data_IF_538389973860
#
_entry.id   IF_538389973860
#
_cell.length_a   1.000
_cell.length_b   1.000
_cell.length_c   1.000
_cell.angle_alpha   90.00
_cell.angle_beta   90.00
_cell.angle_gamma   90.00
#
_symmetry.space_group_name_H-M   'P 1'
#
loop_
_entity.id
_entity.type
_entity.pdbx_description
1 polymer ?
#
# COMPACT_ATOMS: atom_id res chain seq x y z
N UNK A 1 49.58 60.58 55.12
CA UNK A 1 48.07 60.10 56.15
C UNK A 1 47.12 59.57 54.95
N UNK A 2 46.68 58.45 53.99
CA UNK A 2 45.75 58.36 53.33
C UNK A 2 45.78 56.48 53.07
N UNK A 3 44.52 56.21 53.83
CA UNK A 3 44.10 54.87 53.90
C UNK A 3 43.49 54.44 53.00
N UNK A 4 44.30 53.49 52.47
CA UNK A 4 43.56 52.77 50.89
C UNK A 4 42.82 51.47 51.45
N UNK A 5 41.39 51.78 51.08
CA UNK A 5 40.05 50.97 51.26
C UNK A 5 39.97 49.66 50.51
N UNK A 6 40.44 48.44 50.45
CA UNK A 6 40.31 47.35 49.23
C UNK A 6 39.09 46.63 49.16
N UNK A 7 38.44 47.19 48.32
CA UNK A 7 37.06 46.47 48.05
C UNK A 7 37.58 44.77 47.37
N UNK A 8 37.03 44.51 47.81
CA UNK A 8 37.04 42.45 46.93
C UNK A 8 35.50 42.33 46.58
N UNK A 9 35.24 42.32 45.52
CA UNK A 9 34.90 41.71 44.34
C UNK A 9 34.21 40.19 44.43
N UNK A 10 33.11 39.96 44.72
CA UNK A 10 32.67 38.34 45.05
C UNK A 10 32.25 37.71 43.62
N UNK A 11 33.03 37.13 42.87
CA UNK A 11 32.59 36.55 41.03
C UNK A 11 31.47 35.48 42.14
N UNK A 12 29.89 35.39 41.75
CA UNK A 12 29.44 34.30 41.81
C UNK A 12 29.22 33.68 40.23
N UNK A 13 29.94 32.51 40.01
CA UNK A 13 29.89 31.87 38.63
C UNK A 13 28.52 30.98 38.88
N UNK A 14 27.59 31.62 38.02
CA UNK A 14 26.22 30.31 38.00
C UNK A 14 26.64 29.25 37.17
N UNK A 15 26.94 28.52 37.69
CA UNK A 15 26.93 27.01 36.76
C UNK A 15 25.78 26.60 35.65
N UNK A 16 25.23 26.85 35.16
CA UNK A 16 24.03 26.73 34.44
C UNK A 16 24.24 25.22 33.95
N UNK A 17 23.57 24.55 34.63
CA UNK A 17 23.12 23.04 34.05
C UNK A 17 22.37 22.90 33.21
N UNK A 18 22.81 22.41 31.82
CA UNK A 18 22.04 22.14 30.60
C UNK A 18 21.58 20.99 31.04
N UNK A 19 20.06 20.95 31.20
CA UNK A 19 19.87 19.46 31.37
C UNK A 19 19.25 19.82 30.09
N UNK A 20 19.78 18.24 29.21
CA UNK A 20 19.60 17.59 27.72
C UNK A 20 17.95 17.22 27.74
N UNK A 21 17.12 18.35 27.38
CA UNK A 21 15.67 17.95 27.27
C UNK A 21 15.64 16.86 26.27
N UNK A 22 15.52 15.26 26.41
CA UNK A 22 15.20 14.48 25.79
C UNK A 22 13.74 14.69 25.40
N UNK A 23 13.69 14.89 24.02
CA UNK A 23 12.76 15.32 22.87
C UNK A 23 12.14 13.85 22.96
N UNK A 24 10.98 13.67 23.52
CA UNK A 24 10.36 12.24 23.12
C UNK A 24 10.11 11.70 21.92
N UNK A 25 10.62 11.23 21.15
CA UNK A 25 10.13 10.59 19.93
C UNK A 25 9.15 10.08 20.00
N UNK A 26 8.57 10.86 19.06
CA UNK A 26 7.35 10.53 18.84
C UNK A 26 7.15 8.92 18.29
N UNK A 27 6.13 8.31 19.30
CA UNK A 27 6.14 6.76 18.79
C UNK A 27 6.02 6.70 17.38
N UNK A 28 6.99 5.62 16.17
CA UNK A 28 7.26 5.08 15.31
C UNK A 28 5.29 4.76 14.88
N UNK A 29 4.69 5.02 14.08
CA UNK A 29 3.08 4.64 13.31
C UNK A 29 3.70 3.13 13.78
N UNK A 30 2.35 2.50 14.12
CA UNK A 30 2.84 0.76 13.93
C UNK A 30 2.55 0.60 12.08
N UNK A 31 3.46 -0.33 11.41
CA UNK A 31 3.11 -0.61 10.32
C UNK A 31 1.60 -1.26 9.86
N UNK A 32 0.71 -0.68 8.97
CA UNK A 32 -0.73 -1.42 8.83
C UNK A 32 0.05 -2.49 7.55
N UNK A 33 -0.93 -3.76 7.99
CA UNK A 33 -1.44 -5.06 7.08
C UNK A 33 -2.31 -4.90 6.40
N UNK A 34 -2.37 -5.02 4.58
CA UNK A 34 -3.31 -5.61 4.11
C UNK A 34 -3.21 -6.53 3.73
N UNK A 35 -4.40 -7.67 3.90
CA UNK A 35 -4.76 -8.19 3.27
C UNK A 35 -5.98 -8.37 2.05
N UNK A 36 -4.94 -8.75 0.43
CA UNK A 36 -5.92 -9.07 -0.70
C UNK A 36 -5.90 -10.51 -1.55
N UNK A 37 -6.76 -10.90 -1.03
CA UNK A 37 -6.83 -12.26 -1.68
C UNK A 37 -7.04 -12.39 -3.07
N UNK A 38 -7.15 -13.79 -3.52
CA UNK A 38 -6.74 -13.93 -4.47
C UNK A 38 -8.54 -13.94 -5.28
N UNK A 39 -8.31 -12.70 -6.13
CA UNK A 39 -9.51 -12.42 -7.44
C UNK A 39 -10.04 -13.60 -8.55
N UNK A 40 -9.49 -14.40 -8.35
CA UNK A 40 -9.73 -15.57 -8.94
C UNK A 40 -10.75 -16.34 -8.81
N UNK A 41 -11.02 -17.67 -9.89
CA UNK A 41 -12.37 -18.38 -9.11
C UNK A 41 -13.90 -17.61 -9.30
N UNK A 42 -13.74 -16.87 -9.73
CA UNK A 42 -15.13 -15.52 -9.05
C UNK A 42 -15.30 -15.25 -7.65
N UNK A 43 -13.99 -14.79 -7.20
CA UNK A 43 -14.00 -14.37 -5.62
C UNK A 43 -13.68 -15.73 -4.68
N UNK A 44 -13.83 -16.59 -4.97
CA UNK A 44 -13.61 -18.04 -4.21
C UNK A 44 -13.24 -17.99 -2.40
N UNK A 45 -12.18 -16.93 -3.28
CA UNK A 45 -11.28 -16.89 -1.69
C UNK A 45 -11.84 -15.58 -0.99
N UNK A 46 -12.45 -14.90 -1.46
CA UNK A 46 -13.02 -14.33 -0.67
C UNK A 46 -13.85 -14.37 -0.20
N UNK A 47 -15.12 -14.91 -0.50
CA UNK A 47 -15.85 -15.93 0.16
C UNK A 47 -16.08 -16.33 0.71
N UNK A 48 -14.70 -17.35 0.90
CA UNK A 48 -14.38 -18.49 2.34
C UNK A 48 -14.20 -17.63 3.17
N UNK A 49 -13.62 -16.39 3.34
CA UNK A 49 -13.35 -15.59 4.59
C UNK A 49 -14.67 -15.12 5.31
N UNK A 50 -15.92 -15.16 4.55
CA UNK A 50 -17.36 -14.38 5.71
C UNK A 50 -17.65 -15.77 5.92
N UNK A 51 -17.29 -17.13 4.86
CA UNK A 51 -18.41 -18.34 5.16
C UNK A 51 -17.80 -18.97 6.23
N UNK A 52 -16.46 -18.85 7.02
CA UNK A 52 -15.72 -19.71 7.13
C UNK A 52 -15.05 -18.58 8.51
N UNK A 53 -15.69 -17.89 9.03
CA UNK A 53 -14.81 -16.88 10.27
C UNK A 53 -14.12 -17.44 10.85
N UNK A 54 -14.04 -18.52 11.44
CA UNK A 54 -13.86 -19.17 12.48
C UNK A 54 -12.11 -20.05 11.70
N UNK A 55 -12.36 -19.77 10.36
CA UNK A 55 -11.23 -20.22 9.62
C UNK A 55 -9.79 -19.30 10.11
N UNK A 56 -9.67 -18.42 10.19
CA UNK A 56 -8.94 -17.22 10.21
C UNK A 56 -8.66 -16.21 10.98
N UNK A 57 -8.86 -16.71 12.47
CA UNK A 57 -9.19 -15.60 13.93
C UNK A 57 -7.73 -14.87 13.82
N UNK A 58 -6.43 -15.35 14.07
CA UNK A 58 -4.92 -15.11 14.30
C UNK A 58 -4.91 -14.06 12.97
N UNK A 59 -5.07 -14.82 11.86
CA UNK A 59 -4.64 -14.05 10.40
C UNK A 59 -5.58 -12.46 11.16
N UNK A 60 -6.60 -13.02 10.74
CA UNK A 60 -7.22 -11.47 11.17
C UNK A 60 -7.07 -10.77 12.27
N UNK A 61 -6.48 -11.11 13.39
CA UNK A 61 -5.74 -10.29 13.89
C UNK A 61 -4.52 -9.46 14.00
N UNK A 62 -4.23 -9.45 12.97
CA UNK A 62 -2.90 -9.45 12.56
C UNK A 62 -2.73 -8.02 11.06
N UNK A 63 -4.33 -7.74 10.98
CA UNK A 63 -4.72 -7.61 9.71
C UNK A 63 -5.52 -6.29 9.97
N UNK A 64 -5.23 -5.03 8.94
CA UNK A 64 -5.88 -4.09 9.49
C UNK A 64 -6.88 -3.45 8.24
N UNK A 65 -6.89 -4.32 7.19
CA UNK A 65 -7.50 -3.65 5.68
C UNK A 65 -7.25 -5.10 5.02
N UNK A 66 -8.61 -5.35 4.73
CA UNK A 66 -9.07 -5.99 3.65
C UNK A 66 -9.43 -5.21 2.38
N UNK A 67 -8.50 -5.75 1.67
CA UNK A 67 -8.45 -5.45 0.17
C UNK A 67 -9.29 -5.64 -0.88
N UNK A 68 -9.41 -4.91 -1.92
CA UNK A 68 -10.39 -6.36 -3.46
C UNK A 68 -10.26 -5.22 -4.62
N UNK A 69 -9.60 -4.86 -5.33
CA UNK A 69 -10.32 -4.39 -6.52
C UNK A 69 -11.83 -4.22 -7.13
N UNK A 70 -11.90 -3.00 -6.85
CA UNK A 70 -13.45 -2.88 -6.96
C UNK A 70 -14.20 -3.58 -8.34
N UNK A 71 -14.21 -2.94 -9.18
CA UNK A 71 -14.53 -3.42 -10.68
C UNK A 71 -14.87 -5.05 -10.24
N UNK A 72 -13.68 -5.84 -9.37
CA UNK A 72 -13.84 -7.72 -9.66
C UNK A 72 -15.43 -7.72 -8.93
N UNK A 73 -14.74 -6.61 -7.19
CA UNK A 73 -15.46 -6.94 -6.23
C UNK A 73 -17.45 -6.52 -6.32
N UNK A 74 -17.74 -5.34 -7.61
CA UNK A 74 -18.43 -5.00 -8.08
C UNK A 74 -18.86 -6.49 -9.17
N UNK A 75 -18.59 -7.02 -9.87
CA UNK A 75 -18.92 -7.79 -10.57
C UNK A 75 -18.84 -9.47 -10.42
N UNK A 76 -18.27 -9.76 -8.86
CA UNK A 76 -18.48 -11.08 -8.98
C UNK A 76 -19.06 -11.38 -7.33
N UNK A 77 -19.87 -9.96 -6.68
CA UNK A 77 -20.83 -9.85 -5.51
C UNK A 77 -22.03 -9.53 -5.69
N UNK A 78 -22.92 -10.40 -5.06
CA UNK A 78 -24.31 -9.47 -4.86
C UNK A 78 -24.66 -8.94 -3.97
N UNK A 79 -25.54 -8.05 -3.96
CA UNK A 79 -26.18 -6.89 -3.07
C UNK A 79 -26.34 -7.82 -1.78
N UNK A 80 -26.74 -9.04 -2.00
CA UNK A 80 -27.09 -9.56 -0.02
C UNK A 80 -26.16 -10.54 0.01
N UNK A 81 -25.00 -10.16 -0.62
CA UNK A 81 -23.79 -11.09 -0.34
C UNK A 81 -22.82 -9.89 0.85
N UNK A 82 -22.54 -8.66 0.16
CA UNK A 82 -22.31 -7.85 0.20
C UNK A 82 -23.34 -7.14 1.85
N UNK A 83 -24.21 -6.98 1.56
CA UNK A 83 -24.84 -6.82 2.72
C UNK A 83 -24.68 -7.26 4.00
N UNK A 84 -24.53 -8.56 4.20
CA UNK A 84 -24.07 -9.80 5.08
C UNK A 84 -22.44 -9.58 5.48
N UNK A 85 -21.45 -9.37 4.75
CA UNK A 85 -20.02 -9.02 4.81
C UNK A 85 -19.66 -8.08 5.50
N UNK A 86 -20.04 -6.96 4.97
CA UNK A 86 -20.05 -5.32 5.30
C UNK A 86 -19.92 -4.81 6.82
N UNK A 87 -21.08 -5.33 7.70
CA UNK A 87 -21.51 -5.23 8.94
C UNK A 87 -20.59 -6.23 9.66
N UNK A 88 -19.79 -7.71 9.26
CA UNK A 88 -18.83 -8.15 9.38
C UNK A 88 -17.13 -7.43 9.72
N UNK A 89 -16.95 -7.02 8.55
CA UNK A 89 -15.95 -5.86 8.54
C UNK A 89 -15.68 -5.03 10.09
N UNK A 90 -16.68 -4.71 9.85
CA UNK A 90 -17.20 -3.22 11.32
C UNK A 90 -16.44 -4.28 12.25
N UNK A 91 -17.57 -5.25 12.77
CA UNK A 91 -17.39 -6.19 13.97
C UNK A 91 -16.27 -6.38 14.02
N UNK A 92 -15.05 -6.63 12.93
CA UNK A 92 -13.72 -7.54 13.05
C UNK A 92 -13.08 -6.36 13.01
N UNK A 93 -13.49 -5.35 13.20
CA UNK A 93 -12.42 -3.69 13.11
C UNK A 93 -11.65 -3.37 12.04
N UNK A 94 -11.93 -4.50 11.01
CA UNK A 94 -11.14 -4.42 9.43
C UNK A 94 -11.98 -3.13 8.79
N UNK A 95 -10.95 -2.79 8.20
CA UNK A 95 -11.09 -1.54 7.08
C UNK A 95 -11.38 -1.94 5.63
N UNK A 96 -12.28 -1.61 4.74
CA UNK A 96 -12.09 -1.64 3.29
C UNK A 96 -11.13 -1.16 2.33
N UNK A 97 -10.40 -1.58 2.22
CA UNK A 97 -9.23 -0.77 0.95
C UNK A 97 -9.60 -2.02 -0.42
N UNK A 98 -9.38 -0.57 -1.09
CA UNK A 98 -9.98 -0.68 -2.91
C UNK A 98 -9.26 -0.32 -3.78
N UNK A 99 -8.90 -1.51 -4.72
CA UNK A 99 -7.90 -0.97 -6.19
C UNK A 99 -8.55 -0.26 -6.94
N UNK A 100 -8.22 0.61 -7.33
CA UNK A 100 -9.60 1.39 -8.27
C UNK A 100 -8.60 1.68 -9.67
N UNK A 101 -8.87 1.89 -10.50
CA UNK A 101 -8.70 2.27 -12.15
C UNK A 101 -8.84 4.12 -11.82
N UNK A 102 -7.86 5.24 -12.30
CA UNK A 102 -7.46 6.75 -12.02
C UNK A 102 -7.53 6.76 -13.62
N UNK A 103 -6.66 6.43 -14.37
CA UNK A 103 -6.70 6.97 -15.74
C UNK A 103 -6.33 5.66 -16.67
N UNK A 104 -6.95 5.16 -17.55
CA UNK A 104 -7.40 3.87 -17.92
C UNK A 104 -7.85 4.06 -19.42
N UNK A 105 -7.58 3.03 -20.21
CA UNK A 105 -7.94 3.17 -21.59
C UNK A 105 -9.69 3.60 -21.93
N UNK A 106 -10.46 3.00 -20.57
CA UNK A 106 -11.81 2.99 -20.67
C UNK A 106 -12.12 4.37 -20.04
N UNK A 107 -11.26 5.03 -19.21
CA UNK A 107 -11.81 6.41 -18.57
C UNK A 107 -10.35 7.26 -18.92
N UNK A 108 -10.25 8.03 -20.11
CA UNK A 108 -9.48 8.34 -20.39
C UNK A 108 -8.54 9.53 -19.61
N UNK A 109 -9.83 10.19 -18.93
CA UNK A 109 -9.51 11.51 -18.25
C UNK A 109 -9.79 11.59 -16.92
N UNK A 110 -8.98 12.31 -15.38
CA UNK A 110 -9.47 11.99 -14.49
C UNK A 110 -11.13 11.93 -13.80
N UNK A 111 -11.97 13.31 -14.28
CA UNK A 111 -13.53 13.18 -14.55
C UNK A 111 -13.79 12.16 -15.37
N UNK A 112 -13.59 12.04 -16.47
CA UNK A 112 -14.82 10.05 -16.74
C UNK A 112 -14.34 9.01 -15.79
N UNK A 113 -12.89 8.98 -15.41
CA UNK A 113 -13.03 7.75 -14.76
C UNK A 113 -13.58 7.74 -13.84
N UNK A 114 -13.48 9.10 -13.13
CA UNK A 114 -14.07 9.46 -11.56
C UNK A 114 -15.91 8.75 -11.82
N UNK A 115 -16.64 9.45 -12.67
CA UNK A 115 -17.62 9.42 -13.07
C UNK A 115 -18.37 7.84 -13.00
N UNK A 116 -17.15 7.46 -13.46
CA UNK A 116 -17.50 5.48 -13.87
C UNK A 116 -17.25 5.27 -12.07
N UNK A 117 -15.99 5.45 -11.66
CA UNK A 117 -15.86 4.46 -10.13
C UNK A 117 -16.69 4.64 -9.45
N UNK A 118 -16.95 5.82 -9.15
CA UNK A 118 -17.79 5.88 -7.91
C UNK A 118 -19.30 6.15 -7.71
N UNK A 119 -19.68 5.21 -9.08
CA UNK A 119 -20.96 4.68 -9.23
C UNK A 119 -20.95 2.95 -8.18
N UNK A 120 -19.82 2.87 -8.42
CA UNK A 120 -19.61 1.50 -7.74
C UNK A 120 -19.21 1.98 -6.20
N UNK A 121 -18.44 2.48 -5.79
CA UNK A 121 -18.18 3.11 -4.28
C UNK A 121 -19.71 3.40 -3.75
N UNK A 122 -20.56 4.52 -4.49
CA UNK A 122 -21.99 4.94 -4.26
C UNK A 122 -22.75 3.40 -3.87
N UNK A 123 -22.53 2.73 -4.54
CA UNK A 123 -23.48 1.04 -4.33
C UNK A 123 -23.06 0.45 -2.93
N UNK A 124 -21.45 0.36 -2.75
CA UNK A 124 -21.11 0.02 -1.36
C UNK A 124 -21.12 0.83 -0.15
N UNK A 125 -21.77 1.90 -0.11
CA UNK A 125 -22.10 3.09 0.38
C UNK A 125 -23.54 2.74 0.88
N UNK A 126 -24.50 2.65 -0.13
CA UNK A 126 -25.83 2.09 -0.12
C UNK A 126 -26.09 0.90 0.83
N UNK A 127 -25.36 -0.06 0.24
CA UNK A 127 -25.10 -1.55 1.09
C UNK A 127 -24.71 -1.24 2.42
N UNK A 128 -24.44 0.15 3.07
CA UNK A 128 -23.81 0.00 4.56
C UNK A 128 -21.91 0.07 4.72
N UNK A 129 -21.60 -0.18 3.65
CA UNK A 129 -20.20 -0.19 3.69
C UNK A 129 -19.17 0.96 3.57
N UNK A 130 -18.15 1.39 4.53
CA UNK A 130 -17.47 2.23 4.61
C UNK A 130 -16.00 2.18 3.61
N UNK A 131 -16.00 2.76 2.49
CA UNK A 131 -14.27 2.67 1.63
C UNK A 131 -13.26 3.21 2.88
N UNK A 132 -12.15 2.93 2.90
CA UNK A 132 -11.34 3.21 3.83
C UNK A 132 -10.08 4.11 2.90
N UNK A 133 -10.26 3.40 2.36
CA UNK A 133 -8.90 3.84 1.10
C UNK A 133 -8.94 3.25 -0.29
N UNK A 134 -8.48 3.95 -1.25
CA UNK A 134 -8.71 4.04 -2.62
C UNK A 134 -6.85 4.07 -2.90
N UNK A 135 -6.55 2.78 -3.86
CA UNK A 135 -5.45 2.70 -4.27
C UNK A 135 -5.44 2.79 -5.88
N UNK A 136 -4.94 3.68 -6.44
CA UNK A 136 -4.68 4.46 -7.77
C UNK A 136 -3.59 2.79 -8.65
N UNK A 137 -4.46 1.80 -9.31
CA UNK A 137 -3.73 1.19 -10.50
C UNK A 137 -3.34 1.60 -11.25
N UNK A 138 -1.91 1.93 -11.05
CA UNK A 138 -0.44 1.93 -12.20
C UNK A 138 -1.13 3.50 -13.15
N UNK A 139 -1.87 4.60 -12.46
CA UNK A 139 -1.97 5.98 -13.44
C UNK A 139 -0.65 6.13 -14.98
N UNK A 140 0.65 6.21 -14.24
CA UNK A 140 1.37 7.07 -14.99
C UNK A 140 1.91 5.49 -15.86
N UNK A 141 2.10 4.56 -15.41
CA UNK A 141 2.19 3.26 -16.70
C UNK A 141 1.61 3.41 -17.60
N UNK A 142 -0.36 2.87 -17.02
CA UNK A 142 -1.14 2.55 -17.99
C UNK A 142 -1.63 4.19 -19.15
N UNK A 143 -1.23 5.47 -18.65
CA UNK A 143 -1.06 6.62 -19.36
C UNK A 143 0.46 6.66 -20.21
N UNK A 144 1.58 5.81 -20.27
CA UNK A 144 2.95 5.76 -20.89
C UNK A 144 2.44 4.55 -21.90
N UNK A 145 2.00 3.36 -21.52
CA UNK A 145 1.88 1.89 -21.87
C UNK A 145 0.61 2.26 -22.85
N UNK A 146 -0.60 1.95 -22.35
CA UNK A 146 -2.11 2.48 -23.23
C UNK A 146 -2.34 3.02 -23.72
N UNK A 147 -2.32 4.61 -23.69
CA UNK A 147 -2.75 5.64 -23.92
C UNK A 147 -1.49 6.22 -24.88
N UNK A 148 -0.42 5.93 -24.72
CA UNK A 148 0.72 6.74 -26.00
C UNK A 148 0.67 8.26 -25.19
N UNK A 149 0.09 8.75 -24.09
CA UNK A 149 0.77 10.12 -24.17
C UNK A 149 1.42 10.66 -22.72
N UNK A 150 1.87 11.65 -23.21
CA UNK A 150 3.23 12.43 -21.84
C UNK A 150 2.89 11.99 -20.80
N UNK A 151 3.64 12.07 -19.90
CA UNK A 151 3.78 12.01 -18.24
C UNK A 151 3.18 13.52 -18.11
N UNK A 152 3.16 14.32 -18.28
CA UNK A 152 2.19 15.39 -18.09
C UNK A 152 0.85 15.49 -18.30
N UNK A 153 0.11 14.41 -19.33
CA UNK A 153 -0.91 13.95 -19.62
C UNK A 153 -1.38 12.99 -18.26
N UNK A 154 -0.52 12.37 -17.86
CA UNK A 154 -1.15 11.10 -16.29
C UNK A 154 -0.92 12.30 -15.24
N UNK A 155 -0.14 13.53 -14.84
CA UNK A 155 -0.10 14.13 -13.80
C UNK A 155 -1.71 14.68 -13.78
N UNK A 156 -1.60 15.47 -14.89
CA UNK A 156 -3.15 16.38 -14.90
C UNK A 156 -4.21 15.65 -14.95
N UNK A 157 -4.15 13.87 -14.93
CA UNK A 157 -5.25 13.71 -15.43
C UNK A 157 -5.70 12.70 -13.66
N UNK A 158 -4.53 12.40 -13.10
CA UNK A 158 -4.66 11.58 -12.34
C UNK A 158 -5.06 12.75 -10.98
N UNK A 159 -4.31 13.56 -11.03
CA UNK A 159 -4.60 14.88 -9.69
C UNK A 159 -5.92 15.29 -10.29
N UNK A 160 -6.48 15.56 -11.05
CA UNK A 160 -8.02 15.98 -11.13
C UNK A 160 -8.99 14.43 -10.90
N UNK A 161 -8.64 13.88 -10.85
CA UNK A 161 -9.41 12.22 -10.25
C UNK A 161 -9.16 12.25 -8.64
N UNK A 162 -7.90 12.62 -8.03
CA UNK A 162 -7.50 12.36 -6.40
C UNK A 162 -8.42 13.90 -6.44
N UNK A 163 -8.69 15.27 -6.76
CA UNK A 163 -9.09 16.27 -6.67
C UNK A 163 -10.68 16.36 -6.30
N UNK A 164 -11.14 14.69 -7.21
CA UNK A 164 -13.16 14.79 -7.42
C UNK A 164 -12.53 13.72 -5.69
N UNK A 165 -12.28 12.89 -6.10
CA UNK A 165 -12.23 11.97 -4.66
C UNK A 165 -12.08 13.20 -3.24
N UNK A 166 -11.26 13.82 -3.35
CA UNK A 166 -11.33 14.52 -2.13
C UNK A 166 -12.24 15.37 -1.54
N UNK A 167 -13.27 15.57 -3.15
CA UNK A 167 -14.03 16.71 -2.75
C UNK A 167 -15.37 15.76 -2.29
N UNK A 168 -15.40 14.80 -2.60
CA UNK A 168 -16.88 13.60 -2.44
C UNK A 168 -16.41 12.83 -1.46
N UNK A 169 -15.40 12.22 -1.25
CA UNK A 169 -14.82 11.43 -0.27
C UNK A 169 -14.08 12.03 0.94
N UNK A 170 -14.12 13.03 1.55
CA UNK A 170 -13.06 13.58 2.41
C UNK A 170 -12.43 12.65 3.12
N UNK A 171 -12.88 11.57 3.39
CA UNK A 171 -12.20 10.87 4.66
C UNK A 171 -11.75 9.95 4.23
N UNK A 172 -11.99 9.65 2.92
CA UNK A 172 -10.94 8.04 2.12
C UNK A 172 -9.78 8.66 2.37
N UNK A 173 -8.67 7.69 2.24
CA UNK A 173 -7.00 7.81 1.89
C UNK A 173 -7.40 7.69 0.60
N UNK A 174 -6.35 7.88 -0.32
CA UNK A 174 -6.11 8.16 -1.63
C UNK A 174 -4.16 8.02 -1.69
N UNK A 175 -3.98 6.60 -2.75
CA UNK A 175 -2.35 6.40 -2.92
C UNK A 175 -2.32 5.45 -4.19
N UNK A 176 -1.26 5.68 -4.85
CA UNK A 176 -0.89 5.64 -6.21
C UNK A 176 0.08 4.24 -5.84
N UNK A 177 -0.61 3.38 -7.04
CA UNK A 177 0.31 2.39 -7.29
C UNK A 177 0.93 2.04 -8.20
N UNK A 178 2.33 2.09 -8.62
CA UNK A 178 3.11 1.58 -9.79
C UNK A 178 3.68 0.72 -10.06
N UNK A 179 3.99 0.17 -11.24
CA UNK A 179 4.70 -1.09 -11.37
C UNK A 179 6.30 -0.87 -11.55
N UNK A 180 6.99 -2.07 -10.93
CA UNK A 180 8.73 -1.73 -10.44
C UNK A 180 9.04 -3.08 -11.31
N UNK A 181 10.06 -3.42 -11.93
CA UNK A 181 11.51 -2.60 -12.89
C UNK A 181 11.00 -1.64 -14.10
N UNK A 182 9.51 -1.69 -14.33
CA UNK A 182 9.04 -1.15 -15.39
C UNK A 182 9.13 0.53 -15.37
N UNK A 183 9.19 0.93 -14.20
CA UNK A 183 9.06 2.04 -13.98
C UNK A 183 10.50 1.88 -12.90
N UNK A 184 11.46 2.92 -13.73
CA UNK A 184 13.07 3.16 -12.53
C UNK A 184 12.38 3.96 -11.44
N UNK A 185 13.04 3.55 -10.74
CA UNK A 185 13.27 4.43 -9.44
C UNK A 185 13.21 6.17 -9.38
N UNK A 186 14.10 6.75 -10.75
CA UNK A 186 13.75 8.07 -11.29
C UNK A 186 12.83 8.41 -11.41
N UNK A 187 12.03 7.96 -12.21
CA UNK A 187 10.57 8.17 -12.67
C UNK A 187 9.76 8.18 -11.85
N UNK A 188 9.91 7.13 -10.61
CA UNK A 188 8.60 6.65 -9.58
C UNK A 188 8.28 8.04 -9.15
N UNK A 189 10.51 8.69 -8.50
CA UNK A 189 10.01 9.70 -7.39
C UNK A 189 9.93 10.72 -8.57
N UNK A 190 9.96 11.26 -9.08
CA UNK A 190 9.80 11.94 -10.41
C UNK A 190 8.51 12.48 -10.78
N UNK A 191 7.97 11.40 -10.58
CA UNK A 191 6.27 11.41 -11.13
C UNK A 191 5.48 11.50 -9.39
N UNK A 192 6.03 11.17 -8.17
CA UNK A 192 5.41 11.69 -6.96
C UNK A 192 5.79 12.89 -6.62
N UNK A 193 6.74 13.61 -7.37
CA UNK A 193 6.93 15.11 -6.96
C UNK A 193 5.96 16.09 -7.80
N UNK A 194 6.01 16.16 -8.88
CA UNK A 194 5.24 16.05 -9.89
C UNK A 194 3.92 15.95 -9.64
N UNK A 195 3.14 14.85 -9.16
CA UNK A 195 2.00 14.76 -8.80
C UNK A 195 1.38 15.43 -7.65
N UNK A 196 2.44 15.53 -6.85
CA UNK A 196 2.69 16.40 -5.15
C UNK A 196 2.46 17.87 -5.67
N UNK A 197 3.05 18.47 -6.13
CA UNK A 197 3.01 19.86 -6.89
C UNK A 197 1.54 20.10 -7.59
N UNK A 198 1.17 18.89 -8.48
CA UNK A 198 -0.48 19.31 -9.09
C UNK A 198 -1.34 19.53 -8.15
N UNK A 199 -1.66 18.18 -7.33
CA UNK A 199 -2.19 18.43 -6.33
C UNK A 199 -2.47 19.11 -5.31
N UNK A 200 -0.92 20.33 -5.10
CA UNK A 200 -1.39 21.81 -4.34
C UNK A 200 -1.58 22.85 -4.90
N UNK A 201 -1.49 22.76 -6.04
CA UNK A 201 -2.03 24.04 -7.02
C UNK A 201 -3.48 23.67 -7.20
N UNK A 202 -4.32 22.47 -7.12
CA UNK A 202 -5.48 21.87 -7.16
C UNK A 202 -6.71 21.99 -5.90
N UNK A 203 -5.50 23.07 -4.64
CA UNK A 203 -5.63 23.00 -3.47
C UNK A 203 -6.55 21.62 -2.47
N UNK A 204 -5.97 20.25 -3.04
CA UNK A 204 -6.40 19.18 -3.06
C UNK A 204 -5.16 18.46 -2.31
N UNK A 205 -5.59 17.78 -0.93
CA UNK A 205 -4.39 16.90 -0.08
C UNK A 205 -3.71 15.87 -0.95
N UNK A 206 -2.45 15.99 -0.81
CA UNK A 206 -1.76 15.28 -1.56
C UNK A 206 -1.91 13.38 -1.18
N UNK A 207 -0.77 12.88 -1.92
CA UNK A 207 -0.85 11.32 -1.66
C UNK A 207 -0.96 11.07 0.03
N UNK A 208 -1.99 9.87 0.58
CA UNK A 208 -1.36 9.31 1.84
C UNK A 208 -0.76 8.04 2.18
N UNK A 209 -0.83 7.56 0.65
CA UNK A 209 0.50 6.41 0.35
C UNK A 209 0.97 7.04 -0.97
N UNK A 210 2.19 6.41 -1.02
CA UNK A 210 2.75 5.44 -2.40
C UNK A 210 2.87 3.86 -2.58
N UNK A 211 2.26 3.41 -3.09
CA UNK A 211 2.47 1.76 -3.60
C UNK A 211 2.91 1.88 -4.36
N UNK A 212 4.06 0.52 -4.19
CA UNK A 212 4.78 -0.31 -5.40
C UNK A 212 4.48 -1.63 -5.27
N UNK A 213 3.98 -1.79 -7.05
CA UNK A 213 3.83 -3.17 -6.98
C UNK A 213 5.01 -3.64 -7.85
N UNK A 214 6.14 -4.97 -7.43
CA UNK A 214 6.93 -4.98 -7.43
C UNK A 214 6.98 -6.38 -8.42
N UNK A 215 7.37 -6.16 -9.81
CA UNK A 215 7.45 -7.78 -10.39
C UNK A 215 8.60 -8.46 -9.99
N UNK A 216 8.63 -9.63 -9.55
CA UNK A 216 9.85 -10.48 -8.83
C UNK A 216 10.21 -11.13 -9.45
N UNK A 217 9.50 -11.38 -10.67
CA UNK A 217 9.67 -12.34 -12.06
C UNK A 217 10.65 -11.91 -12.09
N UNK A 218 10.94 -10.17 -12.67
CA UNK A 218 12.08 -9.73 -13.34
C UNK A 218 13.47 -9.37 -12.74
N UNK A 219 13.20 -9.73 -11.15
CA UNK A 219 14.36 -9.74 -10.13
C UNK A 219 15.02 -11.38 -10.56
N UNK A 220 13.87 -11.96 -10.46
CA UNK A 220 14.42 -13.85 -10.29
C UNK A 220 14.88 -14.18 -11.45
N UNK A 221 14.58 -13.44 -12.57
CA UNK A 221 15.29 -14.51 -14.04
C UNK A 221 16.39 -13.42 -14.34
N UNK A 222 16.43 -12.41 -13.87
CA UNK A 222 17.80 -11.27 -14.25
C UNK A 222 17.25 -10.81 -15.43
N UNK A 223 15.99 -9.92 -15.71
CA UNK A 223 15.73 -9.47 -16.91
C UNK A 223 16.76 -8.37 -17.34
N UNK A 224 17.50 -8.48 -18.32
CA UNK A 224 17.97 -6.83 -18.96
C UNK A 224 17.24 -5.76 -19.73
N UNK A 225 16.04 -6.30 -20.26
CA UNK A 225 15.32 -4.99 -20.36
C UNK A 225 14.55 -3.88 -19.47
N UNK A 226 14.22 -4.49 -18.62
CA UNK A 226 13.43 -3.84 -16.94
C UNK A 226 14.81 -4.48 -15.93
N UNK A 227 15.59 -3.87 -15.59
CA UNK A 227 16.74 -4.12 -14.50
C UNK A 227 16.42 -3.53 -13.41
N UNK A 228 16.28 -4.50 -12.11
CA UNK A 228 15.37 -3.88 -10.86
C UNK A 228 16.46 -4.52 -9.79
N UNK A 229 16.53 -4.14 -8.93
CA UNK A 229 17.04 -4.69 -7.32
C UNK A 229 16.28 -4.29 -6.01
N UNK A 230 16.42 -5.16 -4.85
CA UNK A 230 16.11 -4.40 -3.43
C UNK A 230 16.74 -2.92 -3.04
N UNK A 231 18.09 -3.19 -3.41
CA UNK A 231 18.52 -1.53 -3.18
C UNK A 231 17.61 -0.16 -3.39
N UNK A 232 17.18 -0.57 -4.64
CA UNK A 232 16.59 0.53 -5.73
C UNK A 232 15.33 0.44 -4.79
N UNK A 233 14.87 -0.38 -4.41
CA UNK A 233 13.18 -0.45 -3.91
C UNK A 233 13.54 0.36 -2.26
N UNK A 234 14.67 -0.11 -1.54
CA UNK A 234 14.69 0.91 -0.63
C UNK A 234 15.25 2.25 -1.06
N UNK A 235 15.34 2.70 -2.07
CA UNK A 235 15.98 4.17 -1.87
C UNK A 235 14.53 4.62 -2.55
N UNK A 236 13.83 4.49 -3.28
CA UNK A 236 12.54 4.75 -3.19
C UNK A 236 11.75 4.83 -1.86
N UNK A 237 11.78 3.67 -0.82
CA UNK A 237 11.25 4.09 0.16
C UNK A 237 11.82 5.10 1.05
N UNK A 238 13.31 5.52 1.06
CA UNK A 238 13.57 6.52 1.59
C UNK A 238 13.25 8.01 1.02
N UNK A 239 12.60 8.06 -0.61
CA UNK A 239 12.83 8.62 -1.04
C UNK A 239 11.03 9.26 -0.96
N UNK A 240 10.19 8.55 -0.50
CA UNK A 240 8.87 8.66 -0.07
C UNK A 240 8.95 9.42 1.28
N UNK A 241 9.69 8.45 2.33
CA UNK A 241 10.05 9.08 3.69
C UNK A 241 10.10 10.06 3.70
N UNK A 242 11.54 11.21 2.84
CA UNK A 242 11.79 12.37 2.86
C UNK A 242 10.90 13.30 2.61
N UNK A 243 9.45 12.67 1.44
CA UNK A 243 8.29 13.62 1.06
C UNK A 243 7.04 13.28 1.93
N UNK A 244 7.47 12.40 3.13
CA UNK A 244 6.46 12.56 4.14
C UNK A 244 5.18 11.55 3.49
N UNK A 245 5.49 10.93 2.37
CA UNK A 245 4.54 9.91 2.08
C UNK A 245 4.47 8.55 2.44
N UNK A 246 3.68 7.97 3.27
CA UNK A 246 3.82 6.87 3.68
C UNK A 246 3.75 5.78 2.50
N UNK A 247 5.47 4.67 2.81
CA UNK A 247 5.80 3.45 1.82
C UNK A 247 4.78 2.03 1.62
N UNK A 248 4.58 2.06 0.43
CA UNK A 248 3.41 0.52 0.79
C UNK A 248 3.74 -0.01 -0.20
N UNK A 249 4.40 -1.52 -0.13
CA UNK A 249 4.90 -2.25 -0.73
C UNK A 249 3.68 -3.70 -0.94
N UNK A 250 3.67 -4.19 -1.84
CA UNK A 250 2.96 -5.43 -2.67
C UNK A 250 4.05 -6.46 -2.53
N UNK A 251 3.99 -7.59 -1.96
CA UNK A 251 3.66 -8.93 -1.94
C UNK A 251 3.05 -10.30 -2.18
N UNK A 252 3.47 -10.19 -3.63
CA UNK A 252 2.99 -11.35 -3.99
C UNK A 252 3.99 -12.31 -5.39
N UNK A 253 3.37 -13.30 -5.83
CA UNK A 253 4.30 -14.40 -6.25
C UNK A 253 3.59 -14.97 -7.42
N UNK A 254 4.69 -16.01 -8.34
CA UNK A 254 4.13 -16.22 -9.23
C UNK A 254 4.79 -17.43 -9.60
N UNK A 255 4.88 -18.34 -10.96
CA UNK A 255 5.97 -19.22 -11.00
C UNK A 255 7.19 -18.43 -12.29
N UNK A 256 8.47 -18.29 -11.08
CA UNK A 256 9.15 -17.49 -11.29
C UNK A 256 10.32 -17.93 -12.57
N UNK A 257 10.10 -19.40 -13.41
CA UNK A 257 11.18 -19.71 -14.15
C UNK A 257 10.24 -19.69 -15.74
N UNK A 258 9.12 -18.77 -15.51
CA UNK A 258 8.18 -18.29 -17.06
C UNK A 258 7.88 -16.88 -17.23
N UNK A 259 8.76 -16.18 -17.99
CA UNK A 259 7.69 -14.78 -18.48
C UNK A 259 6.79 -14.26 -18.50
N UNK A 260 5.64 -15.82 -18.34
CA UNK A 260 4.16 -15.82 -19.01
C UNK A 260 3.77 -16.31 -17.30
N UNK A 261 4.23 -15.62 -15.98
CA UNK A 261 4.14 -15.88 -15.22
C UNK A 261 3.14 -16.12 -14.49
N UNK A 262 2.07 -15.14 -15.01
CA UNK A 262 0.38 -15.02 -14.28
C UNK A 262 -0.34 -16.16 -14.40
N UNK A 263 0.54 -17.34 -15.05
CA UNK A 263 -0.96 -18.53 -14.82
C UNK A 263 -0.50 -19.53 -14.11
N UNK A 264 0.65 -19.73 -13.22
CA UNK A 264 1.31 -20.95 -12.93
C UNK A 264 2.22 -20.80 -11.57
N UNK A 265 1.72 -19.93 -10.35
CA UNK A 265 2.04 -20.28 -9.15
C UNK A 265 0.97 -21.69 -8.25
N UNK A 266 2.08 -22.65 -8.01
CA UNK A 266 0.87 -23.62 -7.17
C UNK A 266 1.16 -22.55 -6.02
N UNK A 267 0.08 -23.57 -4.81
CA UNK A 267 -0.01 -22.63 -3.04
C UNK A 267 1.45 -22.44 -2.40
N UNK A 268 2.07 -23.81 -2.25
CA UNK A 268 3.24 -23.69 -2.04
C UNK A 268 4.43 -22.85 -2.67
N UNK A 269 4.43 -22.47 -4.05
CA UNK A 269 5.79 -21.82 -5.06
C UNK A 269 4.96 -20.37 -4.61
N UNK A 270 3.94 -19.73 -4.00
CA UNK A 270 3.41 -18.84 -4.10
C UNK A 270 3.97 -18.07 -2.53
N UNK A 271 3.48 -19.21 -1.73
CA UNK A 271 4.00 -18.80 -0.27
C UNK A 271 5.42 -18.71 -0.44
N UNK A 272 6.53 -19.57 -0.56
CA UNK A 272 7.56 -19.28 -0.42
C UNK A 272 7.85 -18.54 -1.20
N UNK A 273 7.30 -17.34 -2.75
CA UNK A 273 7.85 -16.28 -3.35
C UNK A 273 7.53 -15.12 -2.24
N UNK A 274 6.26 -15.06 -1.18
CA UNK A 274 5.91 -13.73 -0.47
C UNK A 274 7.10 -14.00 0.33
N UNK A 275 7.76 -14.93 1.19
CA UNK A 275 8.16 -15.13 2.31
C UNK A 275 10.02 -14.87 1.90
N UNK A 276 10.31 -15.58 0.45
CA UNK A 276 11.59 -14.48 -0.09
C UNK A 276 11.67 -13.62 -0.48
N UNK A 277 10.33 -12.73 -0.88
CA UNK A 277 10.60 -11.33 -0.88
C UNK A 277 10.74 -10.40 0.48
N UNK A 278 9.79 -11.15 1.40
CA UNK A 278 10.26 -10.29 3.02
C UNK A 278 11.49 -10.95 3.13
N UNK A 279 11.84 -11.74 3.25
CA UNK A 279 13.21 -11.94 3.57
C UNK A 279 14.48 -10.84 2.79
N UNK A 280 14.52 -10.63 1.68
CA UNK A 280 15.41 -10.20 0.81
C UNK A 280 15.06 -8.92 1.04
N UNK A 281 13.87 -8.18 0.67
CA UNK A 281 14.15 -6.93 1.44
C UNK A 281 14.18 -6.36 2.77
N UNK A 282 13.78 -7.29 3.41
CA UNK A 282 14.51 -6.97 5.08
C UNK A 282 15.82 -7.15 5.34
N UNK A 283 16.33 -8.16 4.03
CA UNK A 283 17.93 -7.94 4.45
C UNK A 283 18.71 -6.88 3.65
N UNK A 284 17.60 -5.98 3.08
CA UNK A 284 18.59 -4.52 2.51
C UNK A 284 17.95 -3.28 3.45
N UNK A 285 17.39 -3.71 4.60
CA UNK A 285 16.66 -2.69 5.66
C UNK A 285 15.19 -2.38 5.27
N UNK A 286 14.79 -2.79 4.67
CA UNK A 286 13.44 -2.29 3.90
C UNK A 286 12.46 -2.33 4.89
N UNK A 287 11.36 -1.57 5.29
CA UNK A 287 10.71 -1.61 6.69
C UNK A 287 9.53 -0.34 5.94
N UNK A 288 8.70 -1.07 5.24
CA UNK A 288 7.11 -0.62 4.37
C UNK A 288 6.57 0.14 5.89
N UNK A 289 5.94 1.04 5.40
CA UNK A 289 4.69 1.61 6.18
C UNK A 289 3.33 1.10 6.32
N UNK A 290 3.21 0.35 5.09
CA UNK A 290 2.01 -0.71 5.09
C UNK A 290 2.51 -1.92 4.13
N UNK A 291 2.17 -3.19 4.59
CA UNK A 291 2.37 -4.61 4.09
C UNK A 291 1.55 -4.96 3.28
N UNK A 292 1.68 -4.83 1.92
CA UNK A 292 0.39 -5.91 1.24
C UNK A 292 0.54 -6.46 0.56
N UNK A 293 -0.01 -7.87 1.06
CA UNK A 293 0.05 -9.45 0.68
C UNK A 293 -1.20 -9.89 -0.19
N UNK A 294 -0.71 -9.61 -1.29
CA UNK A 294 -1.89 -9.51 -2.62
C UNK A 294 -1.90 -10.65 -3.64
N UNK A 295 -3.00 -11.04 -4.39
CA UNK A 295 -2.99 -12.04 -5.21
C UNK A 295 -3.69 -11.96 -6.32
N UNK A 296 -3.60 -11.66 -7.15
CA UNK A 296 -3.96 -11.62 -8.63
C UNK A 296 -3.73 -13.24 -9.66
N UNK A 297 -3.23 -13.73 -9.11
CA UNK A 297 -3.21 -15.21 -9.82
C UNK A 297 -3.89 -16.06 -9.01
N UNK A 298 -4.09 -17.34 -9.76
CA UNK A 298 -5.11 -18.24 -9.22
C UNK A 298 -4.21 -19.22 -8.00
N UNK A 299 -3.28 -18.60 -7.34
CA UNK A 299 -2.66 -19.28 -6.16
C UNK A 299 -2.68 -18.43 -4.95
N UNK A 300 -3.02 -18.33 -3.42
CA UNK A 300 -3.73 -19.56 -3.20
C UNK A 300 -4.95 -20.04 -4.09
N UNK A 301 -5.21 -21.35 -4.06
CA UNK A 301 -6.83 -21.44 -4.36
C UNK A 301 -7.98 -21.63 -3.46
N UNK A 302 -7.39 -21.19 -2.00
CA UNK A 302 -8.24 -21.64 -0.70
C UNK A 302 -7.46 -20.53 -0.02
N UNK A 303 -8.58 -19.91 0.59
CA UNK A 303 -8.48 -18.82 1.81
C UNK A 303 -8.21 -18.88 3.15
N UNK A 304 -8.96 -20.31 3.43
CA UNK A 304 -9.17 -20.70 4.52
C UNK A 304 -8.84 -21.97 4.88
N UNK A 305 -8.73 -22.87 5.86
CA UNK A 305 -8.12 -22.68 6.81
C UNK A 305 -7.01 -22.22 7.50
N UNK A 306 -6.98 -21.38 8.05
CA UNK A 306 -5.35 -20.62 8.79
C UNK A 306 -4.65 -22.06 9.06
N UNK A 307 -5.14 -22.69 9.32
CA UNK A 307 -4.36 -24.32 10.24
C UNK A 307 -3.68 -24.59 9.16
N UNK A 308 -4.24 -24.89 7.52
CA UNK A 308 -3.50 -25.78 6.70
C UNK A 308 -2.53 -25.04 6.37
N UNK A 309 -1.69 -25.52 5.52
CA UNK A 309 -0.59 -25.72 4.67
C UNK A 309 -1.08 -24.41 3.57
N UNK A 310 0.06 -23.52 3.01
CA UNK A 310 -0.22 -22.86 1.37
C UNK A 310 -1.52 -22.09 1.80
N UNK A 311 -2.63 -22.21 2.51
CA UNK A 311 -3.72 -21.04 2.23
C UNK A 311 -3.52 -19.80 2.57
N UNK A 312 -4.50 -18.99 2.01
CA UNK A 312 -4.07 -17.46 1.83
C UNK A 312 -4.14 -16.75 3.46
N UNK A 313 -4.72 -17.34 4.04
CA UNK A 313 -4.56 -16.49 5.43
C UNK A 313 -3.32 -17.12 6.30
N UNK A 314 -3.06 -18.63 5.99
CA UNK A 314 -1.81 -19.01 6.53
C UNK A 314 -0.76 -18.24 5.89
N UNK A 315 -0.73 -17.93 4.60
CA UNK A 315 0.72 -17.44 4.16
C UNK A 315 0.55 -15.49 4.74
N UNK A 316 -0.64 -14.93 4.88
CA UNK A 316 -0.37 -13.80 5.59
C UNK A 316 -0.09 -13.84 7.27
N UNK A 317 -0.38 -14.88 8.04
CA UNK A 317 -0.52 -14.98 8.95
C UNK A 317 0.97 -14.99 9.70
N UNK A 318 1.75 -16.42 8.77
CA UNK A 318 3.10 -16.55 8.80
C UNK A 318 3.78 -14.90 8.06
N UNK A 319 3.47 -14.21 7.28
CA UNK A 319 4.12 -13.28 6.68
C UNK A 319 4.33 -11.92 7.89
N UNK A 320 3.08 -11.88 8.52
CA UNK A 320 2.98 -10.82 9.22
C UNK A 320 4.15 -11.39 10.94
N UNK A 321 3.63 -12.06 11.03
CA UNK A 321 4.46 -12.65 12.18
C UNK A 321 5.79 -12.23 12.36
N UNK A 322 6.49 -12.76 11.09
CA UNK A 322 7.86 -12.53 10.52
C UNK A 322 8.48 -11.14 10.36
N UNK A 323 7.87 -10.41 9.60
CA UNK A 323 8.03 -9.58 9.09
C UNK A 323 7.60 -8.18 9.56
N UNK A 324 6.81 -8.26 10.15
CA UNK A 324 5.80 -6.90 11.11
C UNK A 324 5.71 -7.10 12.12
N UNK A 325 5.84 -7.94 12.99
CA UNK A 325 5.47 -7.90 14.35
C UNK A 325 7.36 -7.99 14.81
N UNK A 326 8.44 -8.85 14.06
CA UNK A 326 9.64 -8.68 14.69
C UNK A 326 10.21 -7.47 14.73
N UNK A 327 9.97 -6.37 14.27
CA UNK A 327 10.82 -5.78 14.60
C UNK A 327 10.59 -4.53 15.51
N UNK A 328 10.58 -5.38 16.52
CA UNK A 328 10.09 -4.79 18.02
C UNK A 328 11.78 -4.56 18.59
#
# INVERSE_FOLDING_TARGET
>A
MKQWTCLRALALAMLGTLIPTLHAQTPVPKPEVWMMPPSAFEGRCFRQLFAQPEGWVETRSLVQVLGYADHQLNRQFKDEELRAWLPMLQRWGLKLGLEVGAVKPWGTTGQKTFDIERKLWDRFQALGGRIYALALDEPLCCVRQDLKKPDAYAVEQTAQFIALVRQHYPEVQVGDIEPYPFLQVTNLISWIDALQARLKELNARGLDFFRLDVDWNHFTIGNRIYPGNWPQVKELELACRRRKVPFSLIYWAADYGKMDSLKLADDATWYVGIMRQGYDYAFVGGAPDQFVIESWVGAPARAVPETEEWTFARSVRDFSQRFVKGKR
#
